data_IF_527761761608
#
_entry.id   IF_527761761608
#
_cell.length_a   1.000
_cell.length_b   1.000
_cell.length_c   1.000
_cell.angle_alpha   90.00
_cell.angle_beta   90.00
_cell.angle_gamma   90.00
#
_symmetry.space_group_name_H-M   'P 1'
#
loop_
_entity.id
_entity.type
_entity.pdbx_description
1 polymer ?
#
# COMPACT_ATOMS: atom_id res chain seq x y z
N UNK A 1 -7.36 7.40 -2.65
CA UNK A 1 -6.62 5.96 -1.97
C UNK A 1 -7.28 4.62 -2.38
N UNK A 2 -6.97 3.71 -2.93
CA UNK A 2 -7.48 1.93 -3.66
C UNK A 2 -8.13 1.43 -2.33
N UNK A 3 -9.33 0.90 -2.61
CA UNK A 3 -10.12 0.08 -2.10
C UNK A 3 -9.36 -1.13 -1.61
N UNK A 4 -9.92 -1.85 -0.44
CA UNK A 4 -9.02 -3.26 -0.34
C UNK A 4 -9.69 -4.43 -0.64
N UNK A 5 -10.53 -4.51 -1.08
CA UNK A 5 -11.57 -5.36 -1.76
C UNK A 5 -10.44 -5.44 -3.24
N UNK A 6 -10.83 -3.99 -4.03
CA UNK A 6 -9.84 -4.18 -5.03
C UNK A 6 -8.64 -4.91 -5.00
N UNK A 7 -7.95 -5.29 -4.09
CA UNK A 7 -6.57 -5.57 -3.91
C UNK A 7 -6.38 -6.79 -3.22
N UNK A 8 -6.06 -7.60 -4.33
CA UNK A 8 -5.80 -9.40 -3.72
C UNK A 8 -4.59 -9.61 -3.78
N UNK A 9 -3.39 -8.95 -3.81
CA UNK A 9 -2.04 -9.61 -4.26
C UNK A 9 -1.55 -7.64 -4.02
N UNK A 10 -0.45 -7.97 -4.04
CA UNK A 10 0.86 -7.11 -3.66
C UNK A 10 1.35 -6.91 -5.13
N UNK A 11 1.53 -5.24 -5.76
CA UNK A 11 1.46 -5.12 -6.98
C UNK A 11 2.92 -4.97 -6.92
N UNK A 12 4.06 -4.67 -6.06
CA UNK A 12 5.18 -4.69 -5.91
C UNK A 12 5.87 -6.13 -5.93
N UNK A 13 5.63 -6.90 -5.18
CA UNK A 13 5.73 -8.67 -5.40
C UNK A 13 5.05 -10.06 -5.38
N UNK A 14 3.88 -9.90 -5.60
CA UNK A 14 3.18 -10.29 -6.16
C UNK A 14 2.19 -11.52 -5.00
N UNK A 15 3.40 -11.61 -3.74
CA UNK A 15 2.30 -11.58 -2.44
C UNK A 15 0.68 -11.70 -2.56
N UNK A 16 -0.06 -12.64 -2.26
CA UNK A 16 -1.69 -12.60 -2.14
C UNK A 16 -1.72 -12.40 -0.05
N UNK A 17 -2.48 -11.38 -0.44
CA UNK A 17 -3.09 -10.75 0.70
C UNK A 17 -3.59 -11.55 1.54
N UNK A 18 -3.30 -11.86 2.74
CA UNK A 18 -4.42 -12.91 3.55
C UNK A 18 -4.67 -11.90 5.18
N UNK A 19 -5.37 -12.90 5.78
CA UNK A 19 -5.57 -12.26 7.25
C UNK A 19 -4.69 -11.98 7.90
N UNK A 20 -3.51 -12.88 8.06
CA UNK A 20 -2.44 -12.53 8.20
C UNK A 20 -1.25 -11.61 7.76
N UNK A 21 -1.46 -11.22 6.29
CA UNK A 21 -0.57 -10.42 5.62
C UNK A 21 -1.37 -9.29 5.57
N UNK A 22 -1.37 -8.25 6.15
CA UNK A 22 -1.65 -6.83 6.22
C UNK A 22 -1.11 -5.77 5.03
N UNK A 23 -2.32 -5.08 4.81
CA UNK A 23 -2.99 -4.27 3.98
C UNK A 23 -2.25 -3.13 3.96
N UNK A 24 -1.18 -2.38 3.62
CA UNK A 24 -0.75 -1.25 3.77
C UNK A 24 -0.89 0.06 2.40
N UNK A 25 -1.23 1.30 2.65
CA UNK A 25 -1.73 1.95 1.67
C UNK A 25 0.13 2.94 1.44
N UNK A 26 0.46 2.97 0.15
CA UNK A 26 1.21 4.43 -0.38
C UNK A 26 0.71 5.23 -0.28
N UNK A 27 1.09 5.75 0.68
CA UNK A 27 0.63 7.73 1.20
C UNK A 27 0.86 8.95 0.05
N UNK A 28 1.92 8.16 -1.44
CA UNK A 28 2.31 8.74 -2.52
C UNK A 28 1.43 8.42 -3.49
N UNK A 29 0.81 6.99 -3.85
CA UNK A 29 0.45 6.39 -5.04
C UNK A 29 -1.11 6.43 -4.86
N UNK A 30 -1.20 5.54 -3.37
CA UNK A 30 -3.13 5.35 -2.84
C UNK A 30 -2.76 3.71 -3.37
N UNK A 31 -1.80 2.87 -3.71
CA UNK A 31 -2.07 1.91 -3.90
C UNK A 31 -1.55 0.88 -2.48
N UNK A 32 -2.59 -0.36 -2.74
CA UNK A 32 -2.08 -1.21 -1.35
C UNK A 32 -1.15 -2.35 -1.64
N UNK A 33 -0.19 -2.39 -0.65
CA UNK A 33 1.18 -3.17 -1.03
C UNK A 33 1.05 -3.86 0.74
N UNK A 34 1.94 -5.03 0.43
CA UNK A 34 2.47 -5.40 1.68
C UNK A 34 3.62 -4.56 2.24
N UNK A 35 3.69 -5.08 4.01
CA UNK A 35 4.36 -4.54 5.01
C UNK A 35 6.05 -4.55 4.81
N UNK A 36 6.17 -5.66 3.85
CA UNK A 36 7.68 -5.62 3.44
C UNK A 36 7.81 -4.69 2.23
N UNK A 37 7.05 -4.68 1.33
CA UNK A 37 7.40 -3.59 0.49
C UNK A 37 6.77 -2.15 0.67
N UNK A 38 6.67 -2.09 1.64
CA UNK A 38 6.48 -0.53 2.57
C UNK A 38 7.11 -0.05 3.76
N UNK A 39 8.14 -1.10 3.63
CA UNK A 39 9.22 -0.60 4.93
C UNK A 39 9.67 0.89 4.83
N UNK A 40 9.73 1.60 3.50
CA UNK A 40 10.25 2.61 3.90
C UNK A 40 9.91 3.93 3.99
N UNK A 41 10.31 4.97 5.00
CA UNK A 41 8.95 5.77 5.13
C UNK A 41 9.77 7.73 4.72
N UNK A 42 9.05 8.28 4.60
CA UNK A 42 8.94 9.82 4.33
C UNK A 42 8.04 10.30 4.57
N UNK A 43 8.88 11.42 4.32
CA UNK A 43 7.59 12.56 4.84
C UNK A 43 7.26 13.01 3.55
N UNK A 44 6.12 13.00 3.01
CA UNK A 44 5.62 13.69 1.71
C UNK A 44 5.00 14.88 2.05
N UNK A 45 5.29 16.08 1.17
CA UNK A 45 4.49 17.20 1.25
C UNK A 45 3.07 17.26 1.37
N UNK A 46 2.24 17.82 1.67
CA UNK A 46 0.52 17.81 1.83
C UNK A 46 -0.15 17.76 0.24
N UNK A 47 0.70 18.31 -0.46
CA UNK A 47 0.03 18.39 -1.98
C UNK A 47 0.33 17.32 -2.37
N UNK A 48 1.44 16.34 -2.12
CA UNK A 48 1.55 15.04 -2.82
C UNK A 48 0.89 14.15 -2.15
N UNK A 49 0.48 14.26 -1.28
CA UNK A 49 -0.16 13.08 -0.33
C UNK A 49 -1.98 12.33 -1.19
N UNK A 50 -2.18 11.28 -1.38
CA UNK A 50 -3.35 10.86 -2.59
C UNK A 50 -4.14 10.46 -1.28
N UNK A 51 -5.44 11.48 -1.44
CA UNK A 51 -6.95 11.70 -0.78
C UNK A 51 -7.27 10.62 -0.99
#
# INVERSE_FOLDING_TARGET
WQPDNEASICPVCGVSFTFWLRKHHCRKCGRVVCDNCSTHRITIPRQFVVR
#
